data_IF_506631410868
#
_entry.id   IF_506631410868
#
_cell.length_a   1.000
_cell.length_b   1.000
_cell.length_c   1.000
_cell.angle_alpha   90.00
_cell.angle_beta   90.00
_cell.angle_gamma   90.00
#
_symmetry.space_group_name_H-M   'P 1'
#
loop_
_entity.id
_entity.type
_entity.pdbx_description
1 polymer ?
#
# COMPACT_ATOMS: atom_id res chain seq x y z
N UNK A 1 28.56 4.63 -5.83
CA UNK A 1 28.44 5.29 -4.67
C UNK A 1 28.31 6.91 -5.15
N UNK A 2 27.43 7.62 -4.00
CA UNK A 2 27.28 8.89 -4.16
C UNK A 2 27.87 9.28 -3.02
N UNK A 3 28.55 9.66 -2.57
CA UNK A 3 29.81 10.66 -1.64
C UNK A 3 29.93 11.75 -2.32
N UNK A 4 29.32 12.55 -3.07
CA UNK A 4 29.79 14.05 -3.63
C UNK A 4 29.53 15.11 -3.34
N UNK A 5 29.36 15.06 -1.98
CA UNK A 5 28.97 16.20 -1.60
C UNK A 5 30.02 16.18 -0.29
N UNK A 6 30.69 17.80 0.21
CA UNK A 6 31.51 17.86 1.79
C UNK A 6 30.25 17.06 2.99
N UNK A 7 30.74 16.43 3.88
CA UNK A 7 29.97 16.26 4.89
C UNK A 7 28.89 16.76 5.45
N UNK A 8 29.12 18.56 5.65
CA UNK A 8 28.54 19.02 5.71
C UNK A 8 26.90 19.27 5.28
N UNK A 9 26.92 18.90 3.82
CA UNK A 9 26.01 18.97 2.75
C UNK A 9 25.05 17.37 3.19
N UNK A 10 25.69 16.29 3.52
CA UNK A 10 25.31 15.51 3.86
C UNK A 10 24.62 15.07 5.23
N UNK A 11 25.09 16.34 6.20
CA UNK A 11 23.72 16.05 7.57
C UNK A 11 22.49 16.90 6.80
N UNK A 12 22.66 17.37 5.98
CA UNK A 12 21.57 18.35 5.48
C UNK A 12 20.20 17.11 4.84
N UNK A 13 20.41 16.58 4.27
CA UNK A 13 19.68 15.33 4.03
C UNK A 13 18.77 14.84 4.87
N UNK A 14 18.30 14.35 5.84
CA UNK A 14 17.17 14.84 6.68
C UNK A 14 16.52 15.91 6.69
N UNK A 15 16.70 16.98 6.89
CA UNK A 15 15.97 18.39 7.18
C UNK A 15 15.72 18.60 5.61
N UNK A 16 16.10 18.53 4.59
CA UNK A 16 15.97 18.47 2.86
C UNK A 16 14.26 17.59 3.17
N UNK A 17 14.53 16.27 3.75
CA UNK A 17 13.58 15.48 3.68
C UNK A 17 12.18 15.79 4.29
N UNK A 18 12.58 16.12 5.66
CA UNK A 18 11.07 16.59 6.43
C UNK A 18 10.76 18.02 5.99
N UNK A 19 11.42 18.69 5.34
CA UNK A 19 10.44 19.87 4.81
C UNK A 19 10.05 19.71 3.51
N UNK A 20 10.26 18.52 2.51
CA UNK A 20 9.78 17.64 1.82
C UNK A 20 8.32 17.51 1.62
N UNK A 21 8.72 16.59 2.62
CA UNK A 21 7.66 15.49 3.14
C UNK A 21 6.21 16.47 3.74
N UNK A 22 6.79 17.52 4.61
CA UNK A 22 5.77 18.44 5.07
C UNK A 22 5.11 19.49 3.61
N UNK A 23 5.43 19.13 2.35
CA UNK A 23 5.20 19.81 1.48
C UNK A 23 4.22 19.22 0.60
N UNK A 24 4.68 17.34 1.18
CA UNK A 24 3.90 16.56 -0.09
C UNK A 24 2.27 16.70 0.84
N UNK A 25 2.27 16.88 2.37
CA UNK A 25 1.40 16.65 2.69
C UNK A 25 0.39 18.02 2.57
N UNK A 26 0.55 18.63 1.64
CA UNK A 26 -0.34 20.22 1.39
C UNK A 26 -1.30 19.30 0.27
N UNK A 27 -0.97 17.87 0.01
CA UNK A 27 -1.81 17.43 -1.25
C UNK A 27 -3.56 16.93 -0.69
N UNK A 28 -3.31 16.95 0.54
CA UNK A 28 -4.17 16.21 1.46
C UNK A 28 -5.03 16.90 2.38
N UNK A 29 -3.80 17.78 3.45
CA UNK A 29 -3.87 18.92 4.35
C UNK A 29 -3.22 20.21 4.09
N UNK A 30 -4.38 21.16 3.46
CA UNK A 30 -3.62 22.41 2.89
C UNK A 30 -3.10 22.92 4.13
N UNK A 31 -2.34 23.59 4.10
CA UNK A 31 -1.51 24.53 5.48
C UNK A 31 -2.57 25.69 5.63
N UNK A 32 -2.98 26.02 7.39
CA UNK A 32 -3.96 26.84 7.67
C UNK A 32 -3.27 28.16 8.10
N UNK A 33 -3.37 29.49 7.88
CA UNK A 33 -3.36 30.31 7.39
C UNK A 33 -3.86 31.43 8.57
N UNK A 34 -3.45 31.55 9.89
CA UNK A 34 -4.49 31.75 11.35
C UNK A 34 -5.79 30.97 11.10
N UNK A 35 -6.92 31.49 11.70
CA UNK A 35 -8.15 30.46 11.72
C UNK A 35 -9.13 30.39 10.25
N UNK A 36 -8.52 30.71 9.18
CA UNK A 36 -8.63 30.41 8.07
C UNK A 36 -8.35 29.03 7.63
N UNK A 37 -9.72 28.25 7.51
CA UNK A 37 -8.99 26.90 7.31
C UNK A 37 -9.63 27.15 5.65
N UNK A 38 -8.07 26.75 4.63
CA UNK A 38 -8.28 26.82 3.60
C UNK A 38 -9.11 25.51 2.97
N UNK A 39 -10.66 25.48 2.55
CA UNK A 39 -11.36 24.51 2.43
C UNK A 39 -11.23 24.11 0.88
N UNK A 40 -11.31 23.05 1.01
CA UNK A 40 -11.47 22.10 -0.05
C UNK A 40 -12.47 22.29 -1.36
N UNK A 41 -13.55 22.97 -2.00
CA UNK A 41 -14.59 22.48 -2.54
C UNK A 41 -14.81 23.16 -3.67
N UNK A 42 -15.20 21.94 -4.77
CA UNK A 42 -15.62 22.16 -5.98
C UNK A 42 -16.75 22.62 -6.50
N UNK A 43 -16.59 23.96 -6.08
CA UNK A 43 -17.40 24.61 -7.02
C UNK A 43 -17.35 25.73 -7.10
N UNK A 44 -16.76 26.56 -7.64
CA UNK A 44 -15.85 27.80 -8.23
C UNK A 44 -17.18 28.87 -8.07
N UNK A 45 -16.60 30.04 -7.12
CA UNK A 45 -17.18 31.66 -7.31
C UNK A 45 -15.96 32.28 -6.32
N UNK A 46 -15.41 32.46 -6.94
CA UNK A 46 -14.34 33.98 -6.54
C UNK A 46 -14.15 34.14 -4.61
N UNK A 47 -13.16 33.55 -3.89
CA UNK A 47 -12.69 33.57 -3.14
C UNK A 47 -10.88 33.37 -3.05
N UNK A 48 -10.07 34.34 -2.89
CA UNK A 48 -8.58 34.48 -2.59
C UNK A 48 -7.69 33.01 -2.01
N UNK A 49 -8.59 32.36 -1.00
CA UNK A 49 -8.23 31.60 -0.59
C UNK A 49 -8.24 30.18 -1.23
N UNK A 50 -9.29 30.16 -2.41
CA UNK A 50 -9.45 29.44 -3.24
C UNK A 50 -8.35 28.91 -3.88
N UNK A 51 -7.85 29.55 -4.68
CA UNK A 51 -6.85 30.05 -5.90
C UNK A 51 -5.64 29.50 -5.27
N UNK A 52 -4.90 29.99 -3.25
CA UNK A 52 -3.98 29.32 -3.12
C UNK A 52 -3.93 27.51 -2.84
N UNK A 53 -5.52 27.27 -1.95
CA UNK A 53 -5.61 25.61 -2.04
C UNK A 53 -5.30 25.46 -3.40
N UNK A 54 -5.74 25.63 -4.79
CA UNK A 54 -5.78 25.09 -6.14
C UNK A 54 -3.95 24.78 -6.57
N UNK A 55 -3.26 25.39 -5.91
CA UNK A 55 -1.76 25.32 -6.17
C UNK A 55 -0.95 24.29 -5.44
N UNK A 56 -1.93 24.08 -4.36
CA UNK A 56 -0.67 23.15 -3.33
C UNK A 56 -0.99 21.49 -3.63
N UNK A 57 -1.69 21.09 -4.37
CA UNK A 57 -1.71 19.91 -5.01
C UNK A 57 -0.70 19.58 -6.17
N UNK A 58 -0.66 20.47 -6.68
CA UNK A 58 0.20 20.40 -8.50
C UNK A 58 2.09 20.79 -7.34
N UNK A 59 2.02 21.42 -6.55
CA UNK A 59 3.00 21.45 -5.59
C UNK A 59 3.50 20.91 -4.74
N UNK A 60 2.73 19.89 -4.08
CA UNK A 60 2.82 18.72 -3.38
C UNK A 60 3.20 17.66 -3.87
N UNK A 61 2.56 17.30 -5.49
CA UNK A 61 2.62 16.08 -6.50
C UNK A 61 4.84 16.56 -6.62
N UNK A 62 5.19 17.81 -7.13
CA UNK A 62 6.32 18.42 -7.27
C UNK A 62 7.46 17.94 -6.32
N UNK A 63 6.68 18.08 -4.63
CA UNK A 63 7.85 17.98 -4.26
C UNK A 63 7.97 16.33 -3.67
N UNK A 64 7.00 15.80 -3.56
CA UNK A 64 7.36 14.53 -4.13
C UNK A 64 7.74 13.38 -5.01
N UNK A 65 8.24 14.18 -6.37
CA UNK A 65 8.75 13.50 -6.92
C UNK A 65 10.28 14.58 -6.89
N UNK A 66 10.33 15.28 -5.94
CA UNK A 66 12.14 15.42 -5.97
C UNK A 66 12.33 14.41 -4.59
N UNK A 67 11.56 14.47 -3.86
CA UNK A 67 11.77 13.11 -2.61
C UNK A 67 12.02 11.78 -3.11
N UNK A 68 11.03 11.51 -3.95
CA UNK A 68 11.85 9.88 -4.56
C UNK A 68 13.07 10.02 -5.19
N UNK A 69 13.28 11.25 -6.07
CA UNK A 69 14.87 11.45 -6.85
C UNK A 69 15.46 11.60 -5.52
N UNK A 70 15.24 12.59 -4.63
CA UNK A 70 16.53 12.32 -3.86
C UNK A 70 16.66 11.07 -2.85
N UNK A 71 15.40 10.39 -2.29
CA UNK A 71 15.99 9.00 -2.08
C UNK A 71 16.46 7.66 -2.90
N UNK A 72 16.02 8.09 -3.72
CA UNK A 72 16.72 6.85 -4.71
C UNK A 72 18.41 7.21 -4.98
N UNK A 73 18.92 8.51 -4.65
CA UNK A 73 20.22 9.01 -4.29
C UNK A 73 21.01 8.59 -3.24
N UNK A 74 20.42 8.21 -2.48
CA UNK A 74 20.60 8.54 -1.12
C UNK A 74 20.34 7.36 -0.22
N UNK A 75 19.56 6.43 -0.70
CA UNK A 75 18.69 5.63 0.49
C UNK A 75 19.88 5.24 1.78
N UNK A 76 21.48 4.78 0.55
CA UNK A 76 22.09 4.04 1.90
C UNK A 76 23.41 4.89 2.60
N UNK A 77 22.39 6.02 2.64
CA UNK A 77 23.37 6.97 3.35
C UNK A 77 23.10 6.94 4.81
N UNK A 78 23.87 7.35 5.77
CA UNK A 78 24.33 7.07 7.22
C UNK A 78 23.30 7.90 7.83
N UNK A 79 23.31 9.64 7.31
CA UNK A 79 21.97 10.44 7.95
C UNK A 79 20.91 9.99 7.16
N UNK A 80 20.45 9.00 6.21
CA UNK A 80 18.95 8.77 5.76
C UNK A 80 18.52 7.43 6.90
N UNK A 81 19.72 6.67 6.39
CA UNK A 81 19.04 5.56 7.53
C UNK A 81 18.78 6.26 8.81
N UNK A 82 19.92 6.59 9.54
CA UNK A 82 19.70 7.29 10.92
C UNK A 82 18.17 8.03 11.45
N UNK A 83 18.21 8.75 10.56
CA UNK A 83 17.01 9.62 10.54
C UNK A 83 15.66 9.11 10.31
N UNK A 84 16.06 7.49 10.17
CA UNK A 84 13.96 6.81 9.59
C UNK A 84 13.79 7.57 8.11
N UNK A 85 14.35 8.01 7.53
CA UNK A 85 13.56 9.10 6.09
C UNK A 85 12.78 7.79 5.65
N UNK A 86 13.56 6.63 5.42
CA UNK A 86 12.14 5.98 4.57
C UNK A 86 10.72 5.42 5.40
N UNK A 87 10.85 5.38 6.72
CA UNK A 87 9.40 5.03 7.70
C UNK A 87 8.73 6.69 7.36
N UNK A 88 9.53 7.59 7.12
CA UNK A 88 8.98 9.19 7.01
C UNK A 88 8.26 9.16 5.98
N UNK A 89 8.97 8.53 4.26
CA UNK A 89 8.35 8.77 3.35
C UNK A 89 7.03 7.75 3.31
N UNK A 90 7.31 6.78 3.54
CA UNK A 90 6.24 5.65 4.15
C UNK A 90 4.78 6.29 4.60
N UNK A 91 5.14 6.96 5.94
CA UNK A 91 4.03 7.73 6.59
C UNK A 91 3.33 8.49 5.75
N UNK A 92 4.22 9.40 5.43
CA UNK A 92 3.50 10.40 4.56
C UNK A 92 2.74 10.07 3.58
N UNK A 93 3.09 8.91 3.00
CA UNK A 93 2.12 8.34 1.35
C UNK A 93 0.79 7.82 2.03
N UNK A 94 1.29 7.12 2.94
CA UNK A 94 0.09 6.41 3.82
C UNK A 94 -1.03 7.38 3.72
N UNK A 95 -1.18 9.05 4.25
CA UNK A 95 -2.00 9.85 4.21
C UNK A 95 -3.21 9.61 2.74
N UNK A 96 -2.75 10.07 1.78
CA UNK A 96 -3.16 9.84 0.31
C UNK A 96 -3.95 8.62 -0.14
N UNK A 97 -2.43 7.19 0.38
CA UNK A 97 -2.67 6.26 -0.28
C UNK A 97 -4.08 5.49 0.52
N UNK A 98 -4.74 5.67 1.76
CA UNK A 98 -5.67 5.13 2.65
C UNK A 98 -7.00 6.15 2.31
N UNK A 99 -6.97 6.94 1.71
CA UNK A 99 -8.06 8.13 1.34
C UNK A 99 -8.47 7.69 -0.32
N UNK A 100 -8.11 6.96 -1.30
CA UNK A 100 -8.19 6.20 -2.80
C UNK A 100 -9.17 7.22 -3.11
N UNK A 101 -10.76 6.87 -3.07
CA UNK A 101 -11.57 7.63 -3.78
C UNK A 101 -11.93 8.92 -3.42
N UNK A 102 -11.63 9.15 -1.88
CA UNK A 102 -11.52 10.38 -1.20
C UNK A 102 -10.92 11.16 -1.01
N UNK A 103 -9.86 11.06 -1.71
CA UNK A 103 -8.36 11.94 -1.87
C UNK A 103 -8.98 12.86 -2.48
N UNK A 104 -8.20 14.23 -2.08
CA UNK A 104 -8.69 15.19 -2.76
C UNK A 104 -8.21 15.54 -4.52
N UNK A 105 -6.92 14.58 -4.71
CA UNK A 105 -6.86 14.60 -6.03
C UNK A 105 -6.67 13.92 -6.59
N UNK A 106 -6.87 12.62 -7.82
CA UNK A 106 -6.81 11.50 -8.20
C UNK A 106 -5.50 11.48 -8.55
N UNK A 107 -5.12 12.56 -9.51
CA UNK A 107 -3.57 12.31 -9.38
C UNK A 107 -2.22 12.07 -8.34
N UNK A 108 -2.85 12.98 -7.45
CA UNK A 108 -2.23 12.70 -5.23
C UNK A 108 -2.01 10.89 -5.10
N UNK A 109 -3.42 10.32 -5.68
CA UNK A 109 -3.47 9.34 -5.06
C UNK A 109 -2.51 7.61 -5.52
N UNK A 110 -2.14 8.13 -7.13
CA UNK A 110 -2.28 7.52 -7.99
C UNK A 110 -0.58 7.92 -8.30
N UNK A 111 0.16 8.80 -8.05
CA UNK A 111 1.49 9.31 -7.65
C UNK A 111 2.06 9.00 -6.39
N UNK A 112 1.19 8.98 -5.22
CA UNK A 112 1.60 8.22 -4.04
C UNK A 112 1.97 7.29 -4.10
N UNK A 113 1.54 6.15 -4.80
CA UNK A 113 1.17 4.45 -5.10
C UNK A 113 2.20 4.18 -6.03
N UNK A 114 2.48 4.62 -6.98
CA UNK A 114 3.66 4.51 -7.89
C UNK A 114 4.92 5.57 -6.74
N UNK A 115 4.87 6.46 -6.12
CA UNK A 115 6.05 6.62 -5.47
C UNK A 115 6.83 5.86 -4.10
N UNK A 116 5.50 5.08 -3.69
CA UNK A 116 5.73 4.10 -2.97
C UNK A 116 6.87 2.87 -3.62
N UNK A 117 5.88 2.51 -4.41
CA UNK A 117 6.68 1.43 -4.98
C UNK A 117 8.10 1.60 -5.64
N UNK A 118 8.56 3.08 -6.31
CA UNK A 118 9.74 3.14 -6.43
C UNK A 118 10.81 3.40 -5.66
N UNK A 119 10.33 3.72 -4.09
CA UNK A 119 10.80 4.16 -2.83
C UNK A 119 11.47 2.19 -2.04
N UNK A 120 10.32 1.75 -2.26
CA UNK A 120 10.32 0.45 -1.25
C UNK A 120 11.71 -0.37 -2.55
N UNK A 121 11.51 -0.68 -3.63
CA UNK A 121 12.08 -1.49 -4.04
C UNK A 121 13.44 -0.89 -3.96
N UNK A 122 13.75 0.41 -3.52
CA UNK A 122 15.04 0.59 -3.18
C UNK A 122 15.54 0.87 -1.67
N UNK A 123 14.37 0.81 -0.74
CA UNK A 123 14.35 0.96 0.42
C UNK A 123 14.29 0.00 1.11
N UNK A 124 13.97 -1.38 0.25
CA UNK A 124 13.61 -2.15 1.70
C UNK A 124 14.91 -3.54 0.88
N UNK A 125 15.84 -3.31 0.16
CA UNK A 125 17.08 -4.03 0.18
C UNK A 125 18.20 -3.27 1.04
N UNK A 126 17.77 -1.99 1.15
CA UNK A 126 18.65 -1.42 2.09
C UNK A 126 18.13 -1.53 3.82
N UNK A 127 17.14 -1.39 3.82
CA UNK A 127 16.43 -2.17 5.47
C UNK A 127 16.99 -3.87 5.39
N UNK A 128 17.19 -4.54 4.87
CA UNK A 128 17.68 -6.16 4.74
C UNK A 128 18.96 -6.32 5.55
N UNK A 129 19.63 -5.00 5.05
CA UNK A 129 21.35 -4.90 5.03
C UNK A 129 21.09 -4.57 6.49
N UNK A 130 20.42 -3.98 7.00
CA UNK A 130 20.56 -3.57 8.52
C UNK A 130 19.77 -4.36 9.51
N UNK A 131 18.98 -5.92 9.28
CA UNK A 131 18.40 -6.35 9.71
C UNK A 131 18.78 -6.38 11.06
N UNK A 132 20.38 -6.63 10.87
CA UNK A 132 20.88 -6.93 12.77
C UNK A 132 21.14 -5.93 13.50
N UNK A 133 20.86 -4.49 12.61
CA UNK A 133 20.93 -2.94 13.75
C UNK A 133 19.62 -2.33 14.19
N UNK A 134 18.32 -3.07 13.96
CA UNK A 134 17.17 -2.55 14.54
C UNK A 134 17.04 -1.51 13.90
N UNK A 135 17.74 -0.74 12.96
CA UNK A 135 17.83 0.87 12.30
C UNK A 135 15.81 1.13 12.08
N UNK A 136 15.35 0.12 11.14
CA UNK A 136 14.18 -0.34 10.87
C UNK A 136 12.93 -1.04 11.56
N UNK A 137 13.08 -1.37 12.88
CA UNK A 137 12.18 -1.96 13.23
C UNK A 137 10.79 -1.14 13.67
N UNK A 138 10.93 0.08 13.45
CA UNK A 138 9.87 0.94 14.01
C UNK A 138 8.99 1.13 12.53
N UNK A 139 9.88 1.08 11.11
CA UNK A 139 9.62 1.22 10.16
C UNK A 139 8.63 0.00 9.18
N UNK A 140 8.68 -1.48 9.59
CA UNK A 140 7.87 -2.39 9.55
C UNK A 140 6.38 -2.46 10.01
N UNK A 141 6.02 -1.96 10.81
CA UNK A 141 4.53 -1.82 11.11
C UNK A 141 3.95 -1.00 10.25
N UNK A 142 4.85 0.32 10.43
CA UNK A 142 4.14 1.50 9.59
C UNK A 142 3.60 0.84 8.09
N UNK A 143 4.77 0.28 7.36
CA UNK A 143 4.50 -0.60 6.18
C UNK A 143 3.47 -1.56 6.06
N UNK A 144 3.08 -2.14 7.11
CA UNK A 144 1.96 -3.09 6.87
C UNK A 144 0.54 -2.36 7.09
N UNK A 145 0.29 -1.06 7.71
CA UNK A 145 -0.48 -0.47 7.99
C UNK A 145 -0.74 0.22 6.76
N UNK A 146 -0.07 0.71 6.18
CA UNK A 146 0.19 1.54 4.94
C UNK A 146 -0.59 0.61 4.21
N UNK A 147 0.08 -0.47 3.59
CA UNK A 147 -0.80 -1.60 3.03
C UNK A 147 -2.07 -2.24 3.25
N UNK A 148 -2.34 -2.38 4.73
CA UNK A 148 -3.71 -2.39 4.87
C UNK A 148 -4.39 -1.21 4.51
N UNK A 149 -4.07 -0.27 5.05
CA UNK A 149 -5.24 1.06 4.44
C UNK A 149 -4.90 0.70 2.76
N UNK A 150 -4.34 1.04 2.28
CA UNK A 150 -4.40 0.87 1.01
C UNK A 150 -5.48 -0.33 0.14
N UNK A 151 -5.22 -1.75 0.20
CA UNK A 151 -5.85 -2.52 -0.20
C UNK A 151 -7.15 -2.85 0.35
N UNK A 152 -7.14 -2.61 1.54
CA UNK A 152 -8.69 -2.45 2.31
C UNK A 152 -8.99 -0.88 2.64
N UNK A 153 -9.13 -0.16 1.46
CA UNK A 153 -9.71 1.36 1.84
C UNK A 153 -10.99 1.43 2.44
N UNK A 154 -11.33 2.00 3.32
CA UNK A 154 -12.79 2.27 3.65
C UNK A 154 -13.92 3.33 2.97
N UNK A 155 -12.61 3.86 2.01
CA UNK A 155 -13.45 4.67 0.91
C UNK A 155 -14.39 4.01 -0.04
N UNK A 156 -14.98 4.54 -0.57
CA UNK A 156 -16.67 4.07 -1.32
C UNK A 156 -16.58 4.79 -2.74
N UNK A 157 -15.67 4.03 -4.17
CA UNK A 157 -16.31 4.46 -5.18
C UNK A 157 -17.39 5.04 -5.57
N UNK A 158 -16.94 6.18 -6.53
CA UNK A 158 -18.17 7.32 -6.72
C UNK A 158 -19.29 6.15 -7.94
N UNK A 159 -20.31 6.36 -7.93
CA UNK A 159 -21.10 6.02 -8.29
C UNK A 159 -20.45 5.93 -10.02
N UNK A 160 -20.77 7.34 -10.17
CA UNK A 160 -19.93 7.67 -12.20
C UNK A 160 -18.33 7.16 -12.00
N UNK A 161 -17.91 6.53 -11.32
CA UNK A 161 -16.77 5.50 -12.02
C UNK A 161 -17.08 4.15 -12.52
N UNK A 162 -16.31 4.79 -14.05
CA UNK A 162 -16.38 4.09 -15.45
C UNK A 162 -16.04 2.76 -14.56
N UNK A 163 -16.27 1.56 -15.83
CA UNK A 163 -15.42 0.20 -15.07
C UNK A 163 -14.38 0.12 -15.52
N UNK A 164 -13.68 1.10 -16.75
CA UNK A 164 -12.25 0.58 -17.28
C UNK A 164 -11.45 1.98 -16.04
N UNK A 165 -11.92 2.40 -15.78
CA UNK A 165 -10.83 3.11 -14.55
C UNK A 165 -10.83 2.04 -12.94
N UNK A 166 -12.08 1.79 -12.76
CA UNK A 166 -12.32 0.64 -11.57
C UNK A 166 -11.28 -0.32 -11.85
N UNK A 167 -11.24 -1.19 -13.27
CA UNK A 167 -10.19 -1.60 -13.73
C UNK A 167 -8.53 -1.60 -13.57
N UNK A 168 -8.66 -0.42 -14.18
CA UNK A 168 -7.07 0.28 -13.86
C UNK A 168 -7.25 0.49 -12.71
N UNK A 169 -7.65 1.08 -11.69
CA UNK A 169 -7.28 1.07 -9.86
C UNK A 169 -7.43 -0.23 -9.34
N UNK A 170 -7.65 -1.17 -9.78
CA UNK A 170 -7.59 -2.64 -9.02
C UNK A 170 -6.09 -3.27 -9.93
N UNK A 171 -5.87 -2.74 -11.25
CA UNK A 171 -4.65 -3.08 -11.68
C UNK A 171 -3.19 -2.58 -10.67
N UNK A 172 -3.51 -1.77 -9.90
CA UNK A 172 -2.49 -1.17 -9.42
C UNK A 172 -2.68 -1.39 -7.58
N UNK A 173 -3.59 -2.19 -7.34
CA UNK A 173 -4.10 -3.04 -5.95
C UNK A 173 -3.14 -4.36 -6.20
N UNK A 174 -2.89 -5.10 -7.56
CA UNK A 174 -2.55 -6.38 -8.21
C UNK A 174 -0.91 -5.47 -8.38
N UNK A 175 -0.60 -4.83 -8.49
CA UNK A 175 1.35 -4.04 -8.44
C UNK A 175 1.95 -4.27 -7.16
N UNK A 176 1.11 -3.23 -6.21
CA UNK A 176 1.21 -4.14 -4.39
C UNK A 176 1.25 -5.36 -4.06
N UNK A 177 0.39 -6.00 -4.96
CA UNK A 177 0.79 -7.63 -4.15
C UNK A 177 1.61 -8.26 -5.13
N UNK A 178 2.32 -7.80 -6.08
CA UNK A 178 3.22 -8.24 -6.62
C UNK A 178 4.47 -7.98 -6.32
N UNK A 179 4.62 -6.25 -5.68
CA UNK A 179 5.91 -5.76 -4.86
C UNK A 179 5.94 -7.15 -3.40
N UNK A 180 4.59 -7.30 -2.80
CA UNK A 180 4.98 -8.13 -1.56
C UNK A 180 5.57 -9.26 -2.17
N UNK A 181 4.84 -10.07 -3.14
CA UNK A 181 5.34 -11.75 -3.78
C UNK A 181 6.65 -11.25 -4.50
N UNK A 182 7.35 -10.46 -5.02
CA UNK A 182 8.92 -10.50 -5.49
C UNK A 182 9.60 -9.46 -4.52
N UNK A 183 9.52 -8.49 -3.56
CA UNK A 183 10.31 -8.07 -2.98
C UNK A 183 10.53 -7.93 -0.83
N UNK A 184 9.10 -8.94 -0.87
CA UNK A 184 8.71 -9.11 1.02
C UNK A 184 8.87 -10.00 0.77
N UNK A 185 8.13 -10.73 0.81
CA UNK A 185 8.37 -12.69 0.92
C UNK A 185 9.58 -13.59 0.75
N UNK A 186 10.24 -13.34 -0.44
CA UNK A 186 11.10 -14.03 -0.79
C UNK A 186 12.60 -13.86 -0.03
N UNK A 187 12.06 -12.72 1.05
CA UNK A 187 13.40 -12.16 2.17
C UNK A 187 12.81 -12.39 3.69
N UNK A 188 12.29 -13.17 3.63
CA UNK A 188 11.65 -13.18 5.15
C UNK A 188 12.23 -13.22 6.38
N UNK A 189 13.52 -13.87 5.78
CA UNK A 189 14.53 -14.38 6.67
C UNK A 189 15.25 -12.76 7.53
N UNK A 190 15.83 -11.69 6.76
CA UNK A 190 15.60 -10.18 7.03
C UNK A 190 14.60 -9.74 7.43
N UNK A 191 13.53 -9.90 7.85
CA UNK A 191 12.60 -8.64 8.26
C UNK A 191 11.77 -10.01 9.52
N UNK A 192 11.37 -8.90 10.35
CA UNK A 192 10.78 -9.12 11.34
C UNK A 192 9.35 -9.61 11.26
N UNK A 193 9.20 -11.39 12.03
CA UNK A 193 8.60 -12.17 11.72
C UNK A 193 7.03 -11.79 11.93
N UNK A 194 7.10 -10.95 12.99
CA UNK A 194 5.79 -10.46 12.94
C UNK A 194 4.65 -9.31 11.98
N UNK A 195 5.90 -8.79 11.04
CA UNK A 195 5.47 -7.84 10.33
C UNK A 195 5.17 -9.29 8.82
N UNK A 196 6.25 -10.29 8.47
CA UNK A 196 5.77 -11.34 8.01
C UNK A 196 3.85 -12.21 8.16
N UNK A 197 3.69 -11.92 8.96
CA UNK A 197 2.76 -12.82 9.54
C UNK A 197 1.30 -11.79 9.71
N UNK A 198 2.01 -10.36 9.78
CA UNK A 198 0.73 -9.26 9.06
C UNK A 198 0.84 -9.18 7.63
N UNK A 199 1.36 -9.64 6.45
CA UNK A 199 1.21 -10.06 5.34
C UNK A 199 0.52 -10.90 4.91
N UNK A 200 0.79 -11.99 5.59
CA UNK A 200 -0.11 -13.47 5.08
C UNK A 200 -1.40 -12.90 5.90
N UNK A 201 -1.77 -12.60 6.53
CA UNK A 201 -3.38 -11.78 7.24
C UNK A 201 -4.06 -11.30 6.14
N UNK A 202 -3.09 -10.23 5.61
CA UNK A 202 -3.74 -8.84 4.68
C UNK A 202 -3.81 -9.90 3.36
N UNK A 203 -2.90 -11.09 3.24
CA UNK A 203 -3.23 -11.32 1.71
C UNK A 203 -4.53 -12.62 1.51
N UNK A 204 -4.21 -13.47 3.14
CA UNK A 204 -5.53 -13.78 3.01
C UNK A 204 -6.83 -13.53 2.98
N UNK A 205 -7.40 -12.02 3.74
CA UNK A 205 -8.10 -11.35 3.78
C UNK A 205 -8.54 -10.89 2.05
N UNK A 206 -7.58 -10.71 1.37
CA UNK A 206 -7.56 -10.16 -0.08
C UNK A 206 -8.43 -11.09 -0.96
N UNK A 207 -7.79 -12.14 -0.38
CA UNK A 207 -7.97 -13.66 -1.48
C UNK A 207 -9.29 -14.33 -1.05
N UNK A 208 -9.97 -13.38 -0.31
CA UNK A 208 -11.65 -13.86 0.28
C UNK A 208 -12.49 -12.66 -0.53
N UNK A 209 -11.41 -11.84 -1.06
CA UNK A 209 -13.12 -10.30 -1.15
C UNK A 209 -13.83 -10.78 -2.46
N UNK A 210 -13.79 -11.69 -3.21
CA UNK A 210 -14.02 -11.95 -4.43
C UNK A 210 -15.86 -12.71 -4.01
N UNK A 211 -15.92 -13.31 -3.24
CA UNK A 211 -17.29 -13.47 -2.63
C UNK A 211 -18.14 -12.92 -2.05
N UNK A 212 -19.04 -12.42 -3.01
CA UNK A 212 -20.54 -11.54 -3.10
C UNK A 212 -21.66 -12.48 -3.13
N UNK A 213 -22.56 -13.09 -2.25
CA UNK A 213 -23.94 -13.26 -2.32
C UNK A 213 -25.21 -13.04 -2.64
N UNK A 214 -25.12 -12.21 -4.10
CA UNK A 214 -25.87 -11.12 -4.60
C UNK A 214 -26.00 -11.49 -5.97
N UNK A 215 -27.70 -11.92 -6.79
CA UNK A 215 -27.93 -12.08 -8.16
C UNK A 215 -27.95 -11.22 -9.04
N UNK A 216 -27.44 -9.71 -8.69
CA UNK A 216 -27.69 -9.28 -9.85
C UNK A 216 -26.02 -9.14 -10.67
N UNK A 217 -25.51 -10.21 -11.31
CA UNK A 217 -24.49 -10.61 -12.05
C UNK A 217 -23.65 -9.93 -12.52
N UNK A 218 -24.30 -8.57 -13.47
CA UNK A 218 -22.67 -7.59 -14.58
C UNK A 218 -21.95 -6.98 -13.96
N UNK A 219 -22.61 -6.00 -13.03
CA UNK A 219 -21.79 -4.86 -12.30
C UNK A 219 -21.79 -4.99 -11.62
N UNK A 220 -21.86 -6.14 -10.71
CA UNK A 220 -21.09 -6.61 -9.18
C UNK A 220 -20.09 -7.48 -9.70
N UNK A 221 -19.92 -8.35 -10.40
CA UNK A 221 -18.98 -9.54 -10.59
C UNK A 221 -17.64 -8.39 -10.57
N UNK A 222 -17.64 -7.37 -11.61
CA UNK A 222 -16.56 -6.57 -12.47
C UNK A 222 -16.21 -5.46 -10.83
N UNK A 223 -16.78 -5.26 -10.11
CA UNK A 223 -16.81 -4.28 -8.89
C UNK A 223 -16.13 -5.06 -7.44
N UNK A 224 -15.61 -6.43 -7.83
CA UNK A 224 -15.16 -7.94 -6.44
C UNK A 224 -14.01 -7.37 -6.86
N UNK A 225 -13.11 -6.68 -7.62
CA UNK A 225 -11.38 -6.74 -7.41
C UNK A 225 -11.07 -8.27 -7.75
N UNK A 226 -11.76 -8.79 -9.04
CA UNK A 226 -11.22 -10.28 -9.38
C UNK A 226 -9.51 -10.41 -9.32
N UNK A 227 -9.14 -9.55 -10.03
CA UNK A 227 -7.80 -10.21 -10.28
C UNK A 227 -6.60 -9.59 -8.95
N UNK A 228 -7.47 -8.72 -8.35
CA UNK A 228 -6.02 -8.38 -6.89
C UNK A 228 -6.39 -10.09 -6.00
N UNK A 229 -7.90 -10.11 -6.01
CA UNK A 229 -8.02 -11.63 -4.89
C UNK A 229 -7.58 -12.65 -5.60
N UNK A 230 -7.52 -13.12 -6.57
CA UNK A 230 -6.48 -14.05 -7.54
C UNK A 230 -5.20 -14.13 -7.30
N UNK A 231 -4.59 -12.64 -7.93
CA UNK A 231 -3.02 -12.18 -7.11
C UNK A 231 -2.91 -12.63 -5.27
N UNK A 232 -3.79 -12.44 -4.46
CA UNK A 232 -3.08 -12.67 -3.84
C UNK A 232 -3.41 -14.30 -3.43
N UNK A 233 -4.27 -14.75 -3.67
CA UNK A 233 -4.55 -16.33 -3.48
C UNK A 233 -3.30 -17.15 -4.19
N UNK A 234 -2.94 -16.72 -5.64
CA UNK A 234 -1.60 -17.53 -6.22
C UNK A 234 -0.45 -17.11 -5.59
N UNK A 235 0.02 -15.91 -4.93
CA UNK A 235 0.88 -15.77 -3.87
C UNK A 235 0.92 -16.30 -2.63
N UNK A 236 -0.56 -16.77 -2.09
CA UNK A 236 -0.16 -17.45 -0.82
C UNK A 236 -0.21 -19.29 -1.66
N UNK A 237 -0.54 -19.45 -2.31
CA UNK A 237 -0.11 -20.69 -2.94
C UNK A 237 1.29 -21.25 -3.58
N UNK A 238 1.65 -19.98 -3.99
CA UNK A 238 3.09 -19.76 -4.45
C UNK A 238 4.33 -20.29 -3.28
N UNK A 239 4.18 -19.29 -2.03
CA UNK A 239 4.84 -19.60 -0.63
C UNK A 239 4.10 -20.55 0.36
N UNK A 240 2.90 -21.19 0.07
CA UNK A 240 2.50 -22.52 0.53
C UNK A 240 3.40 -23.71 0.29
N UNK A 241 3.60 -23.76 -0.62
CA UNK A 241 4.12 -24.95 -1.67
C UNK A 241 5.57 -24.60 -2.34
N UNK A 242 6.22 -23.46 -1.91
CA UNK A 242 7.44 -23.26 -1.95
C UNK A 242 8.31 -24.45 -1.57
N UNK A 243 8.98 -25.44 -2.33
CA UNK A 243 9.69 -26.59 -2.70
C UNK A 243 11.05 -26.40 -1.78
N UNK A 244 11.62 -25.37 -1.57
CA UNK A 244 12.91 -25.08 -1.33
C UNK A 244 13.06 -24.76 0.64
N UNK A 245 12.06 -25.85 1.62
CA UNK A 245 12.37 -25.47 2.37
C UNK A 245 13.36 -25.69 2.77
N UNK A 246 14.57 -24.95 2.66
CA UNK A 246 16.26 -24.85 3.16
C UNK A 246 16.32 -24.53 4.38
N UNK A 247 15.31 -23.61 4.92
CA UNK A 247 15.56 -23.21 6.27
C UNK A 247 14.07 -22.78 7.29
N UNK A 248 14.46 -22.73 8.38
CA UNK A 248 13.18 -22.72 9.24
C UNK A 248 12.13 -22.23 9.39
N UNK A 249 12.43 -20.72 9.02
CA UNK A 249 11.50 -19.66 8.44
C UNK A 249 11.36 -19.96 6.96
N UNK A 250 11.61 -20.47 5.91
CA UNK A 250 10.48 -20.85 4.82
C UNK A 250 9.80 -21.90 5.41
N UNK A 251 9.99 -22.58 6.07
CA UNK A 251 9.05 -23.50 6.68
C UNK A 251 7.46 -23.06 7.57
N UNK A 252 8.16 -22.15 8.24
CA UNK A 252 7.34 -21.25 9.00
C UNK A 252 6.18 -20.79 8.09
N UNK A 253 6.61 -19.96 7.17
CA UNK A 253 5.69 -18.98 6.23
C UNK A 253 5.52 -20.24 5.24
N UNK A 254 5.70 -21.10 4.90
CA UNK A 254 4.59 -22.45 4.26
C UNK A 254 4.25 -23.01 5.23
N UNK A 255 3.86 -23.39 6.60
CA UNK A 255 3.17 -23.46 7.64
C UNK A 255 1.79 -22.58 7.83
N UNK A 256 2.30 -20.94 7.95
CA UNK A 256 1.41 -20.33 7.98
C UNK A 256 0.16 -19.98 6.62
N UNK A 257 1.22 -20.26 5.39
CA UNK A 257 0.32 -19.78 4.07
C UNK A 257 -0.87 -21.53 3.70
N UNK A 258 -0.21 -22.69 4.35
CA UNK A 258 -1.00 -23.89 4.46
C UNK A 258 -2.20 -23.50 5.04
N UNK A 259 -1.59 -23.15 6.54
CA UNK A 259 -3.17 -22.92 7.40
C UNK A 259 -3.94 -21.95 7.31
N UNK A 260 -3.52 -20.70 6.67
CA UNK A 260 -4.57 -20.04 5.34
C UNK A 260 -5.08 -20.46 4.68
N UNK A 261 -4.45 -21.13 3.96
CA UNK A 261 -5.83 -21.96 2.80
C UNK A 261 -6.69 -23.28 3.13
N UNK A 262 -6.37 -24.18 4.53
CA UNK A 262 -6.48 -24.96 4.89
C UNK A 262 -7.66 -24.35 5.42
N UNK A 263 -7.51 -23.23 6.21
CA UNK A 263 -8.66 -22.70 6.59
C UNK A 263 -10.01 -22.05 5.85
N UNK A 264 -9.20 -21.47 4.87
CA UNK A 264 -10.14 -21.07 3.94
C UNK A 264 -11.25 -22.15 2.77
N UNK A 265 -10.36 -23.14 3.03
CA UNK A 265 -10.79 -24.36 2.27
C UNK A 265 -12.01 -24.81 3.40
N UNK A 266 -11.73 -24.68 4.70
CA UNK A 266 -12.70 -25.15 5.43
C UNK A 266 -13.96 -23.68 5.45
N UNK A 267 -13.54 -22.62 5.43
CA UNK A 267 -14.34 -21.48 5.28
C UNK A 267 -15.60 -21.99 4.14
N UNK A 268 -14.68 -22.22 2.68
CA UNK A 268 -15.70 -22.57 1.69
C UNK A 268 -16.49 -23.39 1.59
N UNK A 269 -16.39 -24.65 1.86
CA UNK A 269 -17.27 -25.84 2.50
C UNK A 269 -18.13 -25.04 3.51
N UNK A 270 -18.01 -24.75 4.73
CA UNK A 270 -19.21 -24.75 5.67
C UNK A 270 -20.06 -23.73 4.83
N UNK A 271 -20.05 -22.63 4.61
CA UNK A 271 -20.63 -21.71 3.53
C UNK A 271 -21.55 -22.67 2.68
N UNK A 272 -20.62 -23.70 1.66
CA UNK A 272 -21.50 -24.27 0.49
C UNK A 272 -22.21 -25.25 1.12
N UNK A 273 -22.11 -25.84 2.62
CA UNK A 273 -23.51 -26.68 3.08
C UNK A 273 -24.55 -25.49 3.71
N UNK A 274 -24.09 -23.99 4.45
CA UNK A 274 -25.33 -23.33 4.86
C UNK A 274 -26.20 -23.14 3.38
N UNK A 275 -25.26 -22.65 2.95
CA UNK A 275 -26.15 -22.30 1.46
C UNK A 275 -26.87 -23.26 0.74
N UNK A 276 -26.48 -24.31 0.63
CA UNK A 276 -26.73 -25.52 0.44
C UNK A 276 -28.14 -25.97 1.31
N UNK A 277 -28.27 -25.79 2.48
CA UNK A 277 -28.89 -25.95 3.60
C UNK A 277 -30.46 -24.68 3.40
N UNK A 278 -30.14 -23.55 3.18
CA UNK A 278 -30.83 -22.26 3.03
C UNK A 278 -31.22 -22.27 1.73
N UNK A 279 -30.67 -22.83 0.22
CA UNK A 279 -31.02 -23.01 -1.08
C UNK A 279 -32.70 -23.84 -0.92
N UNK A 280 -32.44 -24.96 -0.37
CA UNK A 280 -33.64 -26.35 -0.34
C UNK A 280 -33.36 -26.71 -1.71
N UNK A 281 -34.98 -26.48 -2.35
CA UNK A 281 -34.55 -27.25 -4.02
C UNK A 281 -33.73 -26.10 -5.39
N UNK A 282 -33.53 -25.13 -4.38
CA UNK A 282 -32.91 -24.22 -5.97
C UNK A 282 -31.54 -24.44 -5.68
N UNK A 283 -31.01 -24.78 -7.07
CA UNK A 283 -29.52 -25.16 -7.57
C UNK A 283 -28.94 -23.69 -6.88
N UNK A 284 -27.53 -24.03 -6.10
CA UNK A 284 -26.39 -23.15 -6.22
C UNK A 284 -26.23 -22.50 -6.91
N UNK A 285 -26.10 -21.26 -7.21
CA UNK A 285 -25.17 -20.03 -8.03
C UNK A 285 -24.03 -20.82 -8.49
N UNK A 286 -23.29 -20.69 -9.46
CA UNK A 286 -22.34 -21.34 -10.30
C UNK A 286 -20.88 -20.06 -9.85
#
# INVERSE_FOLDING_TARGET
AICIGPENMQIMYPAIFDQLLAFVEFSCKPPQYGQLETKHIANAKYNQAEWVALNYVPFAERSLEVVVDLYQKTACHKAVVNEKVLQNIIKTLRVPLSLKYSCPSESTWKLAVSSLLKVLSIGLPVARQHASSGKFDSMWPELASTFEDFLFTKSIPPDNLSIQEFQRNESIDVEVVQLISTEILPYANFIPKEFVGQIMTMLNKGSIHSQSSSFTEAEIDIRLREEFSKMCFETLLQFSFSNKVTTPQEGYISRMALSVLLKRSQDVLHRYIEDERLSGKCPLPR
#
